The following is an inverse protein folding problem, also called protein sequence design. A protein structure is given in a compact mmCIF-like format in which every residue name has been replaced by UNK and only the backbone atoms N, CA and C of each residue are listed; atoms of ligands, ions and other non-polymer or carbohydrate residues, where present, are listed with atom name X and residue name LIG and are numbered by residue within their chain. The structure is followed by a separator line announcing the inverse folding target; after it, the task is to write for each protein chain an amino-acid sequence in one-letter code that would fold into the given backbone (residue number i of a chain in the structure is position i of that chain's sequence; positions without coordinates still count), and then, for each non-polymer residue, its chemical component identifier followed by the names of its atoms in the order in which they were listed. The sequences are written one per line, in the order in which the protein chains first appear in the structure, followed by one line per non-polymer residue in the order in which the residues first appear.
data_IF_633040957807
#
_entry.id   IF_633040957807
#
_cell.length_a   1.000
_cell.length_b   1.000
_cell.length_c   1.000
_cell.angle_alpha   90.00
_cell.angle_beta   90.00
_cell.angle_gamma   90.00
#
_symmetry.space_group_name_H-M   'P 1'
#
loop_
_entity.id
_entity.type
_entity.pdbx_description
1 polymer ?
#
# COMPACT_ATOMS: atom_id res chain seq x y z
N UNK A 1 -13.64 5.49 -9.97
CA UNK A 1 -13.25 6.72 -10.82
C UNK A 1 -12.30 5.79 -11.26
N UNK A 2 -12.61 5.27 -12.69
CA UNK A 2 -11.54 5.06 -13.48
C UNK A 2 -10.54 5.95 -14.38
N UNK A 3 -9.00 6.03 -13.56
CA UNK A 3 -8.52 6.59 -14.24
C UNK A 3 -7.90 6.26 -16.00
N UNK A 4 -8.64 6.78 -16.51
CA UNK A 4 -8.55 6.65 -18.12
C UNK A 4 -6.53 7.32 -18.47
N UNK A 5 -5.85 6.23 -18.22
CA UNK A 5 -4.20 6.10 -18.95
C UNK A 5 -4.36 6.75 -20.51
N UNK A 6 -4.30 8.36 -20.13
CA UNK A 6 -4.34 9.05 -21.56
C UNK A 6 -2.59 8.46 -21.97
N UNK A 7 -2.50 7.55 -23.26
CA UNK A 7 -0.83 8.05 -23.44
C UNK A 7 -0.90 9.11 -24.24
N UNK A 8 0.45 9.69 -23.08
CA UNK A 8 0.91 11.27 -23.48
C UNK A 8 1.85 10.62 -24.62
N UNK A 9 1.65 11.00 -25.74
CA UNK A 9 2.24 11.13 -26.88
C UNK A 9 3.06 12.70 -26.67
N UNK A 10 4.54 12.58 -26.61
CA UNK A 10 5.26 13.50 -26.97
C UNK A 10 5.99 14.08 -27.79
N UNK A 11 6.13 15.08 -28.14
CA UNK A 11 6.73 16.11 -29.21
C UNK A 11 7.53 15.22 -29.52
N UNK A 12 7.70 15.44 -31.11
CA UNK A 12 9.31 14.93 -31.98
C UNK A 12 10.70 15.97 -31.77
N UNK A 13 10.18 17.32 -31.46
CA UNK A 13 11.10 18.13 -31.42
C UNK A 13 11.86 18.37 -29.84
N UNK A 14 13.01 18.07 -30.15
CA UNK A 14 13.87 18.12 -28.62
C UNK A 14 13.80 18.98 -27.69
N UNK A 15 13.59 20.39 -28.04
CA UNK A 15 12.98 21.40 -27.25
C UNK A 15 11.27 21.04 -26.40
N UNK A 16 10.41 20.84 -27.53
CA UNK A 16 9.10 20.53 -26.87
C UNK A 16 8.89 19.36 -26.11
N UNK A 17 9.98 18.21 -26.10
CA UNK A 17 10.26 17.29 -25.37
C UNK A 17 10.46 17.23 -24.37
N UNK A 18 11.81 18.74 -24.43
CA UNK A 18 12.35 18.15 -23.00
C UNK A 18 11.44 19.18 -22.01
N UNK A 19 10.59 20.37 -22.63
CA UNK A 19 9.33 20.90 -21.63
C UNK A 19 8.66 19.77 -21.14
N UNK A 20 8.02 19.07 -22.05
CA UNK A 20 7.29 18.06 -21.00
C UNK A 20 7.20 17.14 -20.46
N UNK A 21 8.44 16.61 -20.77
CA UNK A 21 9.43 15.86 -19.61
C UNK A 21 9.58 16.42 -18.30
N UNK A 22 10.30 17.77 -18.65
CA UNK A 22 10.60 18.51 -17.53
C UNK A 22 9.47 18.32 -16.47
N UNK A 23 7.91 18.79 -17.28
CA UNK A 23 6.72 19.15 -16.35
C UNK A 23 6.17 18.13 -16.15
N UNK A 24 6.41 16.71 -16.46
CA UNK A 24 6.18 15.74 -15.63
C UNK A 24 6.93 14.91 -14.52
N UNK A 25 8.45 15.22 -14.85
CA UNK A 25 9.21 15.14 -14.13
C UNK A 25 9.31 15.71 -12.58
N UNK A 26 8.75 17.17 -12.59
CA UNK A 26 8.72 17.99 -11.43
C UNK A 26 6.94 17.15 -10.36
N UNK A 27 6.29 16.84 -11.55
CA UNK A 27 5.00 15.66 -10.72
C UNK A 27 5.46 14.69 -10.02
N UNK A 28 6.46 13.90 -10.80
CA UNK A 28 6.64 12.73 -10.39
C UNK A 28 7.60 12.48 -9.25
N UNK A 29 7.47 11.31 -8.46
CA UNK A 29 8.04 11.02 -7.47
C UNK A 29 9.23 9.69 -7.09
N UNK A 30 9.09 9.09 -9.08
CA UNK A 30 9.87 8.14 -9.32
C UNK A 30 9.93 8.46 -11.19
N UNK A 31 11.33 7.80 -11.56
CA UNK A 31 11.67 7.88 -12.83
C UNK A 31 11.67 6.39 -13.03
N UNK A 32 11.06 5.52 -14.06
CA UNK A 32 10.62 4.10 -14.42
C UNK A 32 11.12 4.02 -15.97
N UNK A 33 12.07 3.55 -16.54
CA UNK A 33 12.45 3.53 -18.34
C UNK A 33 12.47 1.87 -18.24
N UNK A 34 11.59 1.51 -19.54
CA UNK A 34 11.29 -0.22 -19.59
C UNK A 34 12.45 0.06 -21.33
N UNK A 35 13.35 -0.52 -20.72
CA UNK A 35 14.60 -1.05 -21.93
C UNK A 35 14.47 -2.34 -22.75
N UNK A 36 13.92 -2.11 -24.20
CA UNK A 36 13.91 -2.97 -25.21
C UNK A 36 15.79 -3.23 -25.90
N UNK A 37 15.43 -3.66 -26.80
CA UNK A 37 16.70 -4.45 -27.51
C UNK A 37 16.81 -3.13 -28.16
N UNK A 38 15.63 -2.72 -28.78
CA UNK A 38 15.89 -1.30 -30.18
C UNK A 38 15.87 -0.22 -28.92
N UNK A 39 16.47 0.60 -29.30
CA UNK A 39 16.76 2.37 -29.17
C UNK A 39 15.87 3.16 -28.74
N UNK A 40 14.72 2.73 -29.82
CA UNK A 40 13.58 3.77 -29.79
C UNK A 40 13.94 4.90 -30.99
N UNK A 41 13.20 5.90 -30.93
CA UNK A 41 12.90 6.60 -31.96
C UNK A 41 15.19 7.25 -31.64
N UNK A 42 15.51 7.93 -32.49
CA UNK A 42 16.70 8.79 -32.51
C UNK A 42 16.31 10.09 -33.03
N UNK A 43 16.26 11.08 -32.86
CA UNK A 43 15.56 12.43 -33.32
C UNK A 43 17.18 12.66 -34.06
N UNK A 44 17.29 13.76 -34.96
CA UNK A 44 18.64 14.10 -35.49
C UNK A 44 19.12 15.31 -34.42
N UNK A 45 18.75 15.98 -33.54
CA UNK A 45 19.44 16.58 -32.74
C UNK A 45 19.79 16.31 -31.31
N UNK A 46 19.27 14.48 -31.06
CA UNK A 46 20.07 14.12 -29.70
C UNK A 46 20.63 12.55 -30.73
N UNK A 47 21.80 12.71 -30.24
CA UNK A 47 22.56 11.63 -31.41
C UNK A 47 22.51 10.23 -30.77
N UNK A 48 22.48 10.44 -29.21
CA UNK A 48 22.40 9.37 -28.03
C UNK A 48 20.79 8.79 -27.73
N UNK A 49 20.16 9.67 -28.54
CA UNK A 49 18.42 9.38 -28.16
C UNK A 49 17.92 9.54 -27.16
N UNK A 50 16.47 9.73 -26.86
CA UNK A 50 15.36 9.96 -26.31
C UNK A 50 15.98 8.99 -24.72
N UNK A 51 16.13 8.05 -25.06
CA UNK A 51 16.67 7.17 -23.58
C UNK A 51 17.53 7.90 -22.43
N UNK A 52 18.26 8.44 -23.58
CA UNK A 52 19.54 8.91 -22.58
C UNK A 52 19.11 10.17 -22.02
N UNK A 53 18.21 11.08 -23.13
CA UNK A 53 18.04 12.43 -22.85
C UNK A 53 16.89 12.49 -21.26
N UNK A 54 16.26 11.27 -21.28
CA UNK A 54 14.88 10.80 -20.31
C UNK A 54 15.89 11.26 -19.19
N UNK A 55 16.82 9.89 -18.95
CA UNK A 55 17.38 9.79 -17.93
C UNK A 55 18.67 10.52 -17.38
N UNK A 56 19.01 11.63 -18.57
CA UNK A 56 19.79 12.76 -17.73
C UNK A 56 18.80 13.65 -17.16
N UNK A 57 18.00 13.37 -17.73
CA UNK A 57 16.75 15.02 -17.38
C UNK A 57 16.18 14.53 -15.71
N UNK A 58 16.28 13.15 -15.50
CA UNK A 58 15.28 12.40 -14.64
C UNK A 58 16.54 12.31 -13.28
N UNK A 59 17.95 12.81 -13.77
CA UNK A 59 18.97 12.75 -12.70
C UNK A 59 19.47 13.93 -12.69
N UNK A 60 19.06 15.19 -13.62
CA UNK A 60 19.01 16.99 -12.73
C UNK A 60 17.96 16.93 -12.04
N UNK A 61 16.59 16.22 -12.21
CA UNK A 61 15.73 16.72 -11.33
C UNK A 61 16.00 15.96 -9.84
N UNK A 62 16.91 15.19 -9.66
CA UNK A 62 17.20 14.74 -8.16
C UNK A 62 16.55 12.89 -8.82
N UNK A 63 15.80 13.07 -9.74
CA UNK A 63 15.05 11.67 -9.30
C UNK A 63 15.58 10.37 -8.89
N UNK A 64 14.92 9.43 -8.30
CA UNK A 64 15.12 8.53 -7.92
C UNK A 64 14.64 7.73 -9.27
N UNK A 65 15.89 6.74 -9.83
CA UNK A 65 15.83 6.24 -11.10
C UNK A 65 15.48 4.71 -10.94
N UNK A 66 14.58 3.99 -11.77
CA UNK A 66 14.73 2.48 -11.88
C UNK A 66 14.21 1.89 -13.30
N UNK A 67 15.35 1.44 -13.51
CA UNK A 67 15.40 1.03 -15.42
C UNK A 67 15.39 -0.13 -15.34
N UNK A 68 14.40 -0.91 -16.39
CA UNK A 68 14.41 -2.37 -16.49
C UNK A 68 14.68 -3.09 -18.05
N UNK A 69 15.32 -3.79 -18.00
CA UNK A 69 15.17 -4.78 -18.94
C UNK A 69 15.45 -6.46 -18.97
N UNK A 70 14.89 -6.84 -19.97
CA UNK A 70 14.77 -8.43 -19.99
C UNK A 70 15.97 -9.06 -19.07
N UNK A 71 16.34 -9.97 -18.13
CA UNK A 71 17.04 -10.61 -18.22
C UNK A 71 17.69 -11.75 -19.08
N UNK A 72 17.22 -12.24 -19.88
CA UNK A 72 17.44 -12.89 -21.47
C UNK A 72 17.76 -12.18 -22.07
N UNK A 73 17.64 -10.80 -22.02
CA UNK A 73 18.49 -10.11 -23.10
C UNK A 73 19.91 -9.99 -23.50
N UNK A 74 19.87 -10.54 -24.68
CA UNK A 74 21.37 -10.84 -25.24
C UNK A 74 21.99 -9.45 -25.74
N UNK A 75 22.65 -8.89 -25.11
CA UNK A 75 23.63 -7.51 -24.82
C UNK A 75 24.76 -7.69 -26.34
N UNK A 76 24.99 -8.69 -26.65
CA UNK A 76 26.31 -8.51 -28.09
C UNK A 76 25.35 -8.48 -29.11
N UNK A 77 23.96 -8.87 -29.23
CA UNK A 77 23.10 -8.28 -30.88
C UNK A 77 22.81 -6.86 -30.74
N UNK A 78 23.07 -5.86 -29.29
CA UNK A 78 22.72 -4.57 -29.58
C UNK A 78 23.95 -4.17 -30.17
N UNK A 79 23.88 -3.66 -31.52
CA UNK A 79 24.64 -3.25 -32.17
C UNK A 79 24.95 -1.44 -32.20
N UNK A 80 24.09 -0.43 -31.74
CA UNK A 80 24.38 0.61 -31.23
C UNK A 80 24.82 1.11 -29.83
N UNK A 81 26.05 1.43 -29.78
CA UNK A 81 27.16 1.53 -28.16
C UNK A 81 26.24 2.53 -27.43
N UNK A 82 25.80 3.42 -27.89
CA UNK A 82 25.18 4.51 -26.56
C UNK A 82 23.79 3.60 -26.02
N UNK A 83 23.27 2.72 -26.60
CA UNK A 83 21.84 2.16 -26.50
C UNK A 83 22.73 1.09 -25.27
N UNK A 84 23.73 0.01 -25.80
CA UNK A 84 24.08 -0.79 -24.84
C UNK A 84 24.74 0.08 -23.77
N UNK A 85 25.60 0.88 -23.93
CA UNK A 85 25.74 1.24 -22.39
C UNK A 85 24.40 2.29 -21.66
N UNK A 86 23.28 2.14 -22.21
CA UNK A 86 22.19 2.40 -21.29
C UNK A 86 21.72 0.70 -20.46
N UNK A 87 21.80 -0.08 -21.77
CA UNK A 87 21.35 -1.23 -20.65
C UNK A 87 22.02 -1.93 -19.82
N UNK A 88 23.77 -1.38 -19.73
CA UNK A 88 24.78 -1.70 -18.76
C UNK A 88 24.98 -0.93 -17.49
N UNK A 89 24.03 0.04 -17.53
CA UNK A 89 23.58 0.81 -15.95
C UNK A 89 23.51 0.05 -14.86
N UNK A 90 24.29 0.70 -13.83
CA UNK A 90 24.61 -0.03 -12.67
C UNK A 90 22.55 0.29 -12.37
N UNK A 91 22.02 1.10 -12.51
CA UNK A 91 20.95 1.74 -12.46
C UNK A 91 19.56 0.58 -12.76
N UNK A 92 19.77 -0.51 -14.17
CA UNK A 92 19.11 -1.56 -14.78
C UNK A 92 19.01 -2.58 -13.80
N UNK A 93 17.56 -3.23 -14.25
CA UNK A 93 17.29 -4.06 -13.25
C UNK A 93 17.23 -5.27 -14.36
N UNK A 94 17.95 -6.26 -14.47
CA UNK A 94 17.89 -7.31 -15.15
C UNK A 94 16.98 -8.49 -14.49
N UNK A 95 15.48 -8.25 -14.91
CA UNK A 95 14.97 -9.20 -14.18
C UNK A 95 13.82 -9.41 -14.86
N UNK A 96 12.73 -10.29 -14.16
CA UNK A 96 11.36 -10.45 -15.10
C UNK A 96 10.79 -8.94 -14.93
N UNK A 97 9.79 -8.94 -15.79
CA UNK A 97 9.27 -7.65 -15.81
C UNK A 97 7.92 -7.75 -14.19
N UNK A 98 7.49 -9.12 -13.65
CA UNK A 98 6.84 -9.28 -12.71
C UNK A 98 8.09 -9.02 -11.40
N UNK A 99 9.05 -9.01 -11.33
CA UNK A 99 9.67 -8.65 -10.09
C UNK A 99 10.43 -7.18 -9.68
N UNK A 100 9.97 -6.68 -11.36
CA UNK A 100 10.51 -5.67 -11.50
C UNK A 100 9.50 -4.65 -10.84
N UNK A 101 8.58 -5.09 -11.57
CA UNK A 101 6.67 -4.28 -10.74
C UNK A 101 7.09 -4.55 -9.61
N UNK A 102 7.10 -5.24 -8.81
CA UNK A 102 6.80 -5.41 -7.58
C UNK A 102 7.96 -4.43 -6.90
N UNK A 103 9.36 -4.81 -7.23
CA UNK A 103 11.17 -2.80 -6.64
C UNK A 103 10.49 -1.74 -6.97
N UNK A 104 9.32 -1.60 -7.96
CA UNK A 104 8.79 -0.02 -8.34
C UNK A 104 7.62 0.09 -7.26
N UNK A 105 6.91 -1.10 -6.93
CA UNK A 105 5.42 -0.84 -6.16
C UNK A 105 6.49 -0.36 -4.59
N UNK A 106 7.65 -1.77 -4.14
CA UNK A 106 8.27 -1.42 -2.91
C UNK A 106 8.83 0.36 -2.71
N UNK A 107 9.35 0.67 -4.41
CA UNK A 107 10.11 2.52 -4.13
C UNK A 107 8.72 3.15 -3.60
N UNK A 108 7.41 2.78 -4.61
CA UNK A 108 6.39 3.88 -4.33
C UNK A 108 5.69 3.86 -3.29
N UNK A 109 5.62 2.79 -2.46
CA UNK A 109 5.11 2.74 -0.98
C UNK A 109 5.50 3.77 -0.18
N UNK A 110 5.13 4.52 0.63
CA UNK A 110 5.21 5.46 1.51
C UNK A 110 6.23 5.26 1.95
N UNK A 111 7.44 5.49 2.69
CA UNK A 111 8.22 5.25 4.19
C UNK A 111 7.70 4.87 5.19
N UNK A 112 7.99 3.41 5.74
CA UNK A 112 6.98 2.79 6.61
C UNK A 112 6.82 4.28 7.40
N UNK A 113 5.93 4.67 7.99
CA UNK A 113 5.39 5.41 9.55
C UNK A 113 6.28 4.95 10.51
N UNK A 114 7.52 5.86 10.89
CA UNK A 114 7.84 5.47 12.18
C UNK A 114 6.76 5.24 13.18
N UNK A 115 7.32 3.90 13.07
CA UNK A 115 6.60 2.71 14.52
C UNK A 115 6.09 3.66 15.36
N UNK A 116 4.68 3.84 15.73
CA UNK A 116 4.30 5.08 16.67
C UNK A 116 4.79 4.40 17.70
N UNK A 117 5.75 5.14 18.38
CA UNK A 117 6.50 4.57 19.86
C UNK A 117 5.04 4.81 21.10
N UNK A 118 4.54 3.79 21.03
CA UNK A 118 3.54 3.64 21.75
C UNK A 118 3.60 3.35 23.66
N UNK A 119 4.71 3.33 23.73
CA UNK A 119 5.27 2.83 24.75
C UNK A 119 5.09 1.11 25.03
N UNK A 120 4.97 0.77 26.39
CA UNK A 120 4.81 -0.77 26.66
C UNK A 120 3.09 -1.34 26.43
N UNK A 121 2.21 -0.25 25.80
CA UNK A 121 0.90 -0.43 25.62
C UNK A 121 0.91 -0.78 24.41
N UNK A 122 0.18 -2.01 24.23
CA UNK A 122 -0.40 -2.69 22.97
C UNK A 122 -1.10 -1.64 21.96
N UNK A 123 -0.62 -1.91 20.32
CA UNK A 123 -1.27 -1.01 19.58
C UNK A 123 -2.51 -1.50 19.01
N UNK A 124 -3.94 -1.06 19.49
CA UNK A 124 -4.96 -1.73 18.56
C UNK A 124 -5.73 -0.87 18.31
N UNK A 125 -5.89 -1.49 16.76
CA UNK A 125 -7.04 -1.00 16.04
C UNK A 125 -8.15 -1.24 16.31
N UNK A 126 -9.17 -0.22 16.40
CA UNK A 126 -10.71 -0.67 16.79
C UNK A 126 -11.78 0.00 15.33
N UNK A 127 -11.90 -1.17 14.38
CA UNK A 127 -12.46 -1.43 13.28
C UNK A 127 -13.73 -1.60 13.51
N UNK A 128 -14.56 -0.69 13.27
CA UNK A 128 -15.80 -0.96 13.66
C UNK A 128 -16.88 0.16 12.41
N UNK A 129 -17.94 -0.45 11.83
CA UNK A 129 -19.04 -0.07 10.64
C UNK A 129 -19.29 1.56 11.23
N UNK A 130 -19.26 2.44 10.77
CA UNK A 130 -19.70 4.01 10.60
C UNK A 130 -20.52 4.04 11.31
N UNK A 131 -21.76 3.07 11.33
CA UNK A 131 -23.27 3.33 11.99
C UNK A 131 -23.62 3.15 13.24
N UNK A 132 -22.39 2.00 13.75
CA UNK A 132 -21.88 1.53 15.19
C UNK A 132 -21.22 2.13 16.10
N UNK A 133 -21.35 3.36 15.90
CA UNK A 133 -20.26 4.62 16.39
C UNK A 133 -20.72 4.24 17.98
N UNK A 134 -21.57 4.32 18.95
CA UNK A 134 -21.91 3.73 20.60
C UNK A 134 -21.28 2.64 20.87
N UNK A 135 -21.57 1.42 19.86
CA UNK A 135 -20.85 0.07 20.22
C UNK A 135 -19.48 0.36 20.28
N UNK A 136 -18.87 1.03 19.51
CA UNK A 136 -17.35 1.42 19.27
C UNK A 136 -17.05 2.42 20.62
N UNK A 137 -17.76 3.38 20.98
CA UNK A 137 -17.46 3.95 22.09
C UNK A 137 -17.59 3.28 23.31
N UNK A 138 -18.30 2.22 23.37
CA UNK A 138 -18.14 1.31 24.69
C UNK A 138 -16.89 0.89 24.53
N UNK A 139 -16.69 -0.17 23.54
CA UNK A 139 -15.26 -0.57 23.62
C UNK A 139 -14.27 -0.27 23.98
N UNK A 140 -14.08 1.10 23.38
CA UNK A 140 -12.85 2.36 23.28
C UNK A 140 -13.13 3.00 24.82
N UNK A 141 -14.24 3.17 25.93
CA UNK A 141 -13.95 3.53 27.05
C UNK A 141 -13.72 2.38 28.03
N UNK A 142 -13.79 0.83 27.41
CA UNK A 142 -13.64 0.16 28.25
C UNK A 142 -12.61 -0.61 28.46
N UNK A 143 -11.25 0.05 27.61
CA UNK A 143 -9.87 -0.72 26.81
C UNK A 143 -9.03 0.61 26.78
N UNK A 144 -9.13 2.15 26.70
CA UNK A 144 -8.34 2.66 26.53
C UNK A 144 -7.68 3.39 27.40
N UNK A 145 -7.45 2.97 28.88
CA UNK A 145 -6.68 2.91 29.58
C UNK A 145 -5.45 1.97 29.77
N UNK A 146 -5.63 1.19 29.18
CA UNK A 146 -4.90 -0.27 28.74
C UNK A 146 -4.03 -0.23 27.75
N UNK A 147 -4.71 0.61 26.44
CA UNK A 147 -3.89 0.15 24.98
C UNK A 147 -3.90 1.78 24.11
N UNK A 148 -3.33 1.70 23.51
CA UNK A 148 -3.01 2.38 22.86
C UNK A 148 -4.16 2.35 21.63
N UNK A 149 -5.39 3.36 21.71
CA UNK A 149 -6.44 3.16 20.59
C UNK A 149 -6.30 3.77 19.37
N UNK A 150 -6.11 3.19 18.24
CA UNK A 150 -6.88 3.55 16.96
C UNK A 150 -8.24 3.38 16.32
N UNK A 151 -8.92 4.30 16.07
CA UNK A 151 -10.33 4.23 15.34
C UNK A 151 -9.85 4.27 13.60
N UNK A 152 -10.44 4.41 12.40
CA UNK A 152 -10.37 4.56 11.14
C UNK A 152 -10.21 5.67 11.21
N UNK A 153 -9.31 6.74 10.62
CA UNK A 153 -10.01 8.36 9.79
C UNK A 153 -11.11 8.14 9.06
N UNK A 154 -12.08 8.72 9.13
CA UNK A 154 -13.51 9.11 8.77
C UNK A 154 -13.87 10.31 7.95
N UNK A 155 -12.76 11.17 7.29
CA UNK A 155 -13.01 12.61 7.46
C UNK A 155 -11.57 13.23 7.07
N UNK A 156 -11.91 13.71 5.39
CA UNK A 156 -10.47 13.68 4.68
C UNK A 156 -11.07 12.91 3.31
N UNK A 157 -10.03 13.19 2.12
CA UNK A 157 -10.26 12.67 1.31
C UNK A 157 -10.24 10.90 1.29
N UNK A 158 -10.66 10.59 0.11
CA UNK A 158 -10.81 9.21 0.22
C UNK A 158 -9.07 8.27 -0.43
N UNK A 159 -8.34 9.55 -0.46
CA UNK A 159 -6.71 8.34 -0.26
C UNK A 159 -6.10 8.87 1.19
N UNK A 160 -6.67 9.79 1.42
CA UNK A 160 -6.23 9.88 3.23
C UNK A 160 -6.56 8.92 3.79
N UNK A 161 -7.92 8.53 4.10
CA UNK A 161 -8.78 7.62 4.78
C UNK A 161 -8.11 6.62 4.13
N UNK A 162 -8.02 6.16 3.26
CA UNK A 162 -7.42 4.77 2.31
C UNK A 162 -5.80 4.45 3.35
N UNK A 163 -5.25 5.32 3.02
CA UNK A 163 -3.71 5.24 3.65
C UNK A 163 -3.66 5.14 4.93
N UNK A 164 -4.62 5.85 5.70
CA UNK A 164 -4.67 5.62 7.16
C UNK A 164 -4.90 4.11 7.61
N UNK A 165 -6.36 4.02 6.92
CA UNK A 165 -6.63 2.39 6.98
C UNK A 165 -5.93 1.30 6.93
N UNK A 166 -5.12 1.52 5.45
CA UNK A 166 -4.12 0.61 5.14
C UNK A 166 -3.12 0.69 6.48
N UNK A 167 -2.31 1.59 6.70
CA UNK A 167 -0.89 1.60 7.83
C UNK A 167 -1.61 1.31 9.04
N UNK A 168 -3.30 1.23 9.62
CA UNK A 168 -3.70 0.81 11.16
C UNK A 168 -3.45 -0.13 11.11
N UNK A 169 -3.96 -1.06 9.82
CA UNK A 169 -3.69 -2.58 9.48
C UNK A 169 -2.48 -3.28 9.78
N UNK A 170 -1.16 -2.52 8.97
CA UNK A 170 -0.10 -2.47 9.52
C UNK A 170 0.65 -2.49 10.65
N UNK A 171 0.36 -1.78 10.70
CA UNK A 171 1.40 -1.11 12.17
C UNK A 171 0.58 -1.59 13.64
N UNK A 172 -0.82 -2.18 13.69
CA UNK A 172 -1.56 -2.23 14.91
C UNK A 172 -1.08 -4.27 15.29
N UNK A 173 -1.02 -4.28 16.91
CA UNK A 173 -0.25 -5.26 17.42
C UNK A 173 -1.59 -6.18 17.54
N UNK A 174 -3.39 -5.85 17.66
CA UNK A 174 -4.37 -6.23 17.57
C UNK A 174 -5.41 -5.35 16.85
N UNK A 175 -6.31 -6.16 15.80
CA UNK A 175 -7.58 -5.50 15.23
C UNK A 175 -8.57 -6.37 15.99
N UNK A 176 -9.41 -5.35 16.79
CA UNK A 176 -10.64 -5.54 17.29
C UNK A 176 -11.54 -4.95 15.85
N UNK A 177 -12.49 -5.66 15.67
CA UNK A 177 -13.28 -6.15 14.82
C UNK A 177 -15.02 -6.05 15.57
N UNK A 178 -15.97 -5.43 15.22
CA UNK A 178 -17.30 -5.36 15.93
C UNK A 178 -18.36 -6.02 14.85
N UNK A 179 -18.72 -7.09 14.51
CA UNK A 179 -19.40 -7.79 13.31
C UNK A 179 -20.98 -7.73 14.08
N UNK A 180 -22.03 -6.66 12.77
CA UNK A 180 -23.65 -6.89 13.40
C UNK A 180 -24.01 -7.69 12.63
N UNK A 181 -24.42 -6.97 11.73
CA UNK A 181 -25.67 -7.92 10.55
C UNK A 181 -24.67 -7.55 9.13
N UNK A 182 -23.77 -6.95 9.02
CA UNK A 182 -22.99 -6.50 7.35
C UNK A 182 -21.69 -7.45 7.42
N UNK A 183 -22.07 -8.98 7.29
CA UNK A 183 -21.15 -9.97 6.63
C UNK A 183 -20.40 -9.36 5.20
N UNK A 184 -20.70 -8.60 4.93
CA UNK A 184 -20.02 -8.05 3.20
C UNK A 184 -19.25 -7.41 4.05
N UNK A 185 -19.36 -6.20 4.81
CA UNK A 185 -18.28 -5.06 5.70
C UNK A 185 -17.49 -5.94 6.09
N UNK A 186 -18.10 -6.50 7.12
CA UNK A 186 -17.22 -7.57 7.71
C UNK A 186 -15.84 -8.59 7.05
N UNK A 187 -16.00 -9.02 5.81
CA UNK A 187 -15.31 -10.08 5.70
C UNK A 187 -14.65 -9.07 4.67
N UNK A 188 -15.00 -7.73 3.93
CA UNK A 188 -13.84 -6.89 2.62
C UNK A 188 -12.62 -6.22 3.84
N UNK A 189 -12.93 -6.04 5.45
CA UNK A 189 -12.53 -5.90 6.44
C UNK A 189 -11.00 -7.17 6.51
N UNK A 190 -11.57 -8.01 6.93
CA UNK A 190 -10.45 -9.25 6.97
C UNK A 190 -9.98 -9.66 5.94
N UNK A 191 -10.20 -9.52 4.89
CA UNK A 191 -9.42 -9.48 3.61
C UNK A 191 -8.65 -8.43 2.81
N UNK A 192 -9.00 -6.82 3.85
CA UNK A 192 -7.89 -6.14 3.50
C UNK A 192 -7.04 -6.42 4.75
N UNK A 193 -7.05 -7.03 6.18
CA UNK A 193 -6.09 -6.69 6.56
C UNK A 193 -4.94 -8.52 5.96
N UNK A 194 -5.62 -9.31 5.77
CA UNK A 194 -5.18 -10.47 5.22
C UNK A 194 -4.49 -10.07 3.89
N UNK A 195 -4.46 -9.11 3.24
CA UNK A 195 -3.77 -8.68 1.68
C UNK A 195 -2.42 -7.80 2.44
N UNK A 196 -3.02 -7.04 3.87
CA UNK A 196 -1.77 -6.00 4.44
C UNK A 196 -0.74 -7.13 5.29
N UNK A 197 -1.21 -8.53 5.32
CA UNK A 197 -0.45 -9.12 6.56
C UNK A 197 1.38 -9.24 5.86
N UNK A 198 1.57 -9.64 4.75
CA UNK A 198 2.94 -9.51 4.40
C UNK A 198 3.64 -8.53 4.28
N UNK A 199 3.31 -7.32 4.17
CA UNK A 199 3.72 -6.17 4.89
C UNK A 199 4.36 -5.76 5.94
N UNK A 200 3.72 -6.56 7.09
CA UNK A 200 4.05 -5.79 8.71
C UNK A 200 5.19 -6.73 8.80
N UNK A 201 5.72 -5.70 9.71
CA UNK A 201 7.06 -5.90 10.52
C UNK A 201 7.03 -7.20 11.95
N UNK A 202 6.24 -7.10 11.41
CA UNK A 202 5.62 -8.36 13.09
C UNK A 202 4.51 -8.67 12.63
N UNK A 203 3.86 -9.91 13.09
CA UNK A 203 2.67 -10.83 13.20
C UNK A 203 1.81 -9.96 13.83
N UNK A 204 0.06 -10.32 13.70
CA UNK A 204 -0.66 -9.62 14.71
C UNK A 204 -0.55 -10.73 15.90
N UNK A 205 -1.24 -10.22 16.68
CA UNK A 205 -1.10 -11.27 18.39
C UNK A 205 -2.18 -11.86 18.30
N UNK A 206 -3.54 -11.04 17.92
CA UNK A 206 -5.12 -11.80 17.76
C UNK A 206 -6.01 -10.79 16.87
N UNK A 207 -7.03 -11.17 16.55
CA UNK A 207 -7.93 -10.19 15.60
C UNK A 207 -9.36 -10.99 16.62
N UNK A 208 -9.36 -10.07 17.76
CA UNK A 208 -11.11 -10.04 18.21
C UNK A 208 -12.11 -9.85 17.57
N UNK A 209 -12.76 -10.50 17.47
CA UNK A 209 -14.14 -10.03 16.61
C UNK A 209 -15.07 -10.23 17.35
N UNK A 210 -16.04 -9.51 17.86
CA UNK A 210 -16.93 -9.17 18.63
C UNK A 210 -18.01 -9.57 17.97
N UNK A 211 -18.72 -10.66 18.14
CA UNK A 211 -20.56 -10.88 17.87
C UNK A 211 -21.55 -10.09 18.19
N UNK A 212 -21.38 -9.07 18.32
CA UNK A 212 -22.49 -8.37 18.50
C UNK A 212 -24.71 -8.24 18.17
N UNK A 213 -24.80 -7.76 18.72
CA UNK A 213 -26.34 -7.90 19.02
C UNK A 213 -26.91 -7.88 17.31
N UNK A 214 -27.21 -8.61 16.59
CA UNK A 214 -28.35 -8.20 15.83
C UNK A 214 -29.04 -9.56 15.02
N UNK A 215 -30.67 -9.18 14.80
CA UNK A 215 -31.12 -10.69 14.61
C UNK A 215 -31.90 -9.94 13.07
N UNK A 216 -32.12 -11.22 12.36
CA UNK A 216 -31.28 -12.42 12.32
C UNK A 216 -30.08 -11.68 11.14
N UNK A 217 -28.88 -12.42 11.64
CA UNK A 217 -27.79 -11.81 10.61
C UNK A 217 -26.60 -13.25 10.03
N UNK A 218 -26.27 -12.61 8.96
CA UNK A 218 -25.87 -14.05 8.09
C UNK A 218 -24.22 -14.53 9.24
N UNK A 219 -23.89 -15.62 9.15
CA UNK A 219 -22.94 -16.08 9.71
C UNK A 219 -21.78 -15.53 8.51
N UNK A 220 -20.57 -14.75 9.78
CA UNK A 220 -19.33 -13.94 8.69
C UNK A 220 -18.60 -15.26 7.85
N UNK A 221 -18.44 -16.43 7.91
CA UNK A 221 -18.10 -17.36 6.81
C UNK A 221 -16.75 -16.97 6.66
N UNK A 222 -15.90 -16.54 7.35
CA UNK A 222 -14.39 -16.11 7.21
C UNK A 222 -13.78 -16.70 8.42
N UNK A 223 -12.40 -16.81 8.27
CA UNK A 223 -11.78 -17.44 9.03
C UNK A 223 -10.65 -17.28 9.02
N UNK A 224 -9.83 -16.67 10.09
CA UNK A 224 -8.01 -16.92 10.24
C UNK A 224 -7.36 -17.39 11.75
N UNK A 225 -6.27 -18.03 11.28
CA UNK A 225 -5.86 -18.51 12.88
C UNK A 225 -5.75 -17.80 14.23
N UNK A 226 -5.37 -16.27 14.04
CA UNK A 226 -5.73 -14.82 14.92
C UNK A 226 -6.83 -14.65 15.55
N UNK A 227 -8.23 -14.92 14.61
CA UNK A 227 -9.29 -14.44 15.42
C UNK A 227 -10.07 -15.46 16.31
N UNK A 228 -10.40 -14.40 17.36
CA UNK A 228 -11.20 -14.59 18.74
C UNK A 228 -12.34 -14.52 18.60
N UNK A 229 -13.26 -15.36 18.00
CA UNK A 229 -14.60 -14.72 18.12
C UNK A 229 -15.36 -14.41 19.79
N UNK A 230 -15.81 -13.44 20.01
CA UNK A 230 -16.33 -12.94 21.62
C UNK A 230 -17.86 -12.94 21.34
N UNK A 231 -18.49 -13.46 22.31
CA UNK A 231 -19.84 -13.71 22.18
C UNK A 231 -20.27 -12.58 22.73
N UNK A 232 -21.68 -11.43 22.00
CA UNK A 232 -21.91 -10.53 21.84
C UNK A 232 -23.21 -9.88 21.94
N UNK A 233 -23.62 -11.30 21.58
CA UNK A 233 -25.23 -11.00 20.99
C UNK A 233 -26.33 -10.78 22.17
N UNK A 234 -26.05 -10.57 23.11
CA UNK A 234 -27.14 -10.39 24.38
C UNK A 234 -26.61 -8.94 24.56
N UNK A 235 -25.40 -8.23 24.32
CA UNK A 235 -24.86 -7.12 24.35
C UNK A 235 -23.71 -6.84 24.44
N UNK A 236 -22.86 -6.14 24.56
CA UNK A 236 -21.56 -6.02 24.94
C UNK A 236 -21.17 -5.49 26.46
N UNK A 237 -21.81 -6.57 27.60
CA UNK A 237 -21.76 -6.34 28.63
C UNK A 237 -20.09 -6.76 29.09
N UNK A 238 -19.92 -6.80 30.25
CA UNK A 238 -18.79 -6.81 31.40
C UNK A 238 -18.01 -8.46 30.51
N UNK A 239 -18.78 -9.47 30.51
CA UNK A 239 -18.20 -10.52 30.34
C UNK A 239 -17.66 -10.92 29.00
N UNK A 240 -18.19 -10.10 28.10
CA UNK A 240 -17.51 -9.77 26.38
C UNK A 240 -16.15 -9.33 26.47
N UNK A 241 -16.59 -7.78 27.60
CA UNK A 241 -14.90 -7.07 27.83
C UNK A 241 -14.21 -7.77 28.14
N UNK A 242 -14.26 -8.40 29.13
CA UNK A 242 -13.38 -9.24 30.39
C UNK A 242 -12.54 -10.71 29.24
N UNK A 243 -13.44 -11.15 28.51
CA UNK A 243 -13.08 -11.88 27.05
C UNK A 243 -12.20 -11.30 26.42
N UNK A 244 -12.87 -9.85 25.85
CA UNK A 244 -11.80 -8.85 24.76
C UNK A 244 -10.37 -8.37 25.71
N UNK A 245 -10.36 -8.19 27.08
CA UNK A 245 -9.35 -8.08 27.87
C UNK A 245 -8.35 -9.02 27.50
N UNK A 246 -8.73 -10.05 28.08
CA UNK A 246 -8.07 -11.73 27.99
C UNK A 246 -7.59 -11.63 26.56
N UNK A 247 -8.18 -11.75 25.60
CA UNK A 247 -7.76 -11.65 24.02
C UNK A 247 -6.70 -10.80 23.52
N UNK A 248 -6.61 -9.62 24.43
CA UNK A 248 -5.71 -8.74 23.86
C UNK A 248 -4.44 -8.72 24.96
N UNK A 249 -4.49 -9.62 25.64
CA UNK A 249 -3.53 -10.09 27.11
C UNK A 249 -3.14 -8.45 28.09
N UNK A 250 -4.76 -7.84 28.52
CA UNK A 250 -3.94 -6.93 29.26
C UNK A 250 -4.18 -6.57 30.89
#
# INVERSE_FOLDING_TARGET
MSQSYRRQTYPLGRGEFEVALNADLVRSRLFVQLLGPEPGKLPPDVPEGYGWLQLRSARRHGMRVMQWRNSELDLAIIEWPPHRELLELETVHATTLETFKSAVAAALAPPPAPARATGDRPFVFLNTEPRHGEIAAQIRDAIRDSVALVEPLREGTAEEVRVDFEQNLIDCDAMVMVYTDNAGWARSQLRAFRKQAPQRARPVRTIPVIDAPAQPKPELGFYMPEMIIIDGRTGIGPEAMAQLSQALRL
#
